data_IF_508772483426
#
_entry.id   IF_508772483426
#
_cell.length_a   1.000
_cell.length_b   1.000
_cell.length_c   1.000
_cell.angle_alpha   90.00
_cell.angle_beta   90.00
_cell.angle_gamma   90.00
#
_symmetry.space_group_name_H-M   'P 1'
#
loop_
_entity.id
_entity.type
_entity.pdbx_description
1 polymer ?
#
# COMPACT_ATOMS: atom_id res chain seq x y z
N UNK A 1 2.42 3.43 -8.91
CA UNK A 1 2.10 3.61 -9.80
C UNK A 1 2.00 4.65 -10.94
N UNK A 2 1.11 4.06 -11.71
CA UNK A 2 1.74 5.04 -12.99
C UNK A 2 1.69 6.89 -12.74
N UNK A 3 0.07 6.85 -12.16
CA UNK A 3 0.51 8.43 -12.25
C UNK A 3 0.10 8.66 -10.83
N UNK A 4 0.84 9.96 -10.42
CA UNK A 4 0.82 9.93 -8.72
C UNK A 4 1.07 11.57 -8.45
N UNK A 5 0.52 12.55 -7.68
CA UNK A 5 0.10 13.46 -7.17
C UNK A 5 0.22 13.38 -5.42
N UNK A 6 1.24 14.08 -5.18
CA UNK A 6 1.16 14.67 -3.29
C UNK A 6 1.39 15.45 -2.77
N UNK A 7 0.61 15.79 -1.78
CA UNK A 7 0.95 16.87 -0.95
C UNK A 7 1.55 16.65 0.30
N UNK A 8 2.08 17.03 0.52
CA UNK A 8 2.55 17.11 2.24
C UNK A 8 1.64 18.19 3.39
N UNK A 9 0.79 17.94 3.71
CA UNK A 9 -0.37 18.31 4.81
C UNK A 9 0.71 18.52 6.31
N UNK A 10 1.53 18.08 6.69
CA UNK A 10 2.59 18.66 7.98
C UNK A 10 3.73 18.30 7.33
N UNK A 11 4.89 19.01 7.29
CA UNK A 11 6.14 18.45 6.32
C UNK A 11 6.87 17.34 7.03
N UNK A 12 6.77 16.19 6.17
CA UNK A 12 7.63 14.95 6.68
C UNK A 12 6.66 13.84 7.84
N UNK A 13 5.81 14.30 7.99
CA UNK A 13 4.93 13.68 9.13
C UNK A 13 3.57 12.92 8.36
N UNK A 14 2.97 13.46 7.74
CA UNK A 14 1.58 13.60 7.36
C UNK A 14 1.21 13.83 5.52
N UNK A 15 1.49 13.11 4.23
CA UNK A 15 1.57 13.02 2.93
C UNK A 15 0.19 12.46 2.46
N UNK A 16 -0.15 13.24 1.49
CA UNK A 16 -1.44 12.61 0.64
C UNK A 16 -1.10 12.14 -0.28
N UNK A 17 -1.07 11.39 -0.99
CA UNK A 17 -1.09 10.84 -2.79
C UNK A 17 -2.25 10.66 -3.11
N UNK A 18 -2.20 10.82 -4.43
CA UNK A 18 -3.20 10.74 -5.34
C UNK A 18 -2.93 9.57 -6.12
N UNK A 19 -3.23 8.82 -6.66
CA UNK A 19 -2.57 7.48 -7.00
C UNK A 19 -3.75 7.01 -8.77
N UNK A 20 -3.30 6.63 -9.46
CA UNK A 20 -3.95 5.32 -10.23
C UNK A 20 -3.50 4.28 -10.67
N UNK A 21 -3.82 3.36 -10.30
CA UNK A 21 -3.62 2.12 -10.44
C UNK A 21 -4.52 1.51 -11.86
N UNK A 22 -3.49 0.47 -12.83
CA UNK A 22 -3.36 0.06 -13.95
C UNK A 22 -3.99 -1.47 -13.72
N UNK A 23 -4.52 -1.98 -14.07
CA UNK A 23 -4.76 -3.42 -13.82
C UNK A 23 -4.05 -4.57 -13.27
N UNK A 24 -4.03 -5.42 -12.68
CA UNK A 24 -2.81 -5.97 -12.18
C UNK A 24 -3.57 -7.24 -11.00
N UNK A 25 -2.76 -8.49 -11.23
CA UNK A 25 -3.01 -9.58 -10.72
C UNK A 25 -2.38 -9.41 -9.63
N UNK A 26 -3.03 -10.82 -8.57
CA UNK A 26 -2.45 -11.31 -7.07
C UNK A 26 -0.97 -11.57 -7.47
N UNK A 27 -0.57 -12.23 -8.50
CA UNK A 27 0.95 -12.76 -8.71
C UNK A 27 2.02 -11.31 -8.77
N UNK A 28 0.90 -10.26 -9.64
CA UNK A 28 1.99 -9.08 -10.15
C UNK A 28 2.26 -8.24 -8.79
N UNK A 29 1.48 -8.34 -7.67
CA UNK A 29 1.60 -7.52 -7.00
C UNK A 29 2.51 -8.12 -5.67
N UNK A 30 3.67 -6.79 -5.37
CA UNK A 30 4.74 -6.89 -4.31
C UNK A 30 4.30 -6.91 -3.41
N UNK A 31 4.63 -7.97 -2.26
CA UNK A 31 4.02 -7.57 -0.41
C UNK A 31 5.46 -6.70 -0.53
N UNK A 32 5.24 -5.71 0.52
CA UNK A 32 6.06 -4.15 0.91
C UNK A 32 5.48 -4.50 2.45
N UNK A 33 6.52 -3.90 3.09
CA UNK A 33 6.46 -3.20 4.11
C UNK A 33 6.79 -1.83 4.53
N UNK A 34 6.52 -1.13 5.21
CA UNK A 34 6.91 0.42 5.39
C UNK A 34 7.78 0.53 7.25
N UNK A 35 8.66 1.31 7.36
CA UNK A 35 9.25 1.46 8.70
C UNK A 35 9.00 2.81 9.60
N UNK A 36 8.22 3.48 9.23
CA UNK A 36 8.29 5.07 9.17
C UNK A 36 6.77 5.62 9.14
N UNK A 37 6.12 4.92 8.36
CA UNK A 37 4.95 5.27 8.57
C UNK A 37 3.68 4.55 8.66
N UNK A 38 2.01 4.53 8.41
CA UNK A 38 1.18 3.93 8.27
C UNK A 38 0.49 4.32 7.01
N UNK A 39 0.63 3.49 6.45
CA UNK A 39 -0.58 3.63 5.12
C UNK A 39 -1.59 3.45 5.26
N UNK A 40 -2.55 4.33 4.95
CA UNK A 40 -3.86 4.13 4.56
C UNK A 40 -3.90 4.44 2.64
N UNK A 41 -4.97 3.38 2.70
CA UNK A 41 -5.58 3.61 1.06
C UNK A 41 -6.96 3.48 1.23
N UNK A 42 -7.32 4.16 0.65
CA UNK A 42 -8.34 4.98 0.21
C UNK A 42 -9.08 4.77 -1.61
N UNK A 43 -9.83 3.80 -1.81
CA UNK A 43 -10.62 3.98 -3.02
C UNK A 43 -11.42 4.64 -3.27
N UNK A 44 -11.15 5.44 -4.65
CA UNK A 44 -12.39 6.61 -5.14
C UNK A 44 -13.04 6.24 -6.18
N UNK A 45 -12.29 5.36 -6.59
CA UNK A 45 -13.14 4.70 -8.05
C UNK A 45 -12.55 3.56 -8.44
N UNK A 46 -13.18 2.42 -8.64
CA UNK A 46 -12.86 0.46 -8.57
C UNK A 46 -12.91 -0.10 -7.29
N UNK A 47 -13.02 -1.01 -7.69
CA UNK A 47 -12.60 -1.91 -6.39
C UNK A 47 -10.79 -2.41 -6.81
N UNK A 48 -10.56 -2.07 -5.31
CA UNK A 48 -9.10 -2.94 -5.29
C UNK A 48 -9.32 -3.97 -4.14
N UNK A 49 -8.45 -5.35 -4.42
CA UNK A 49 -7.82 -6.00 -3.60
C UNK A 49 -6.35 -5.55 -3.00
N UNK A 50 -6.11 -5.97 -1.63
CA UNK A 50 -4.71 -5.62 -1.21
C UNK A 50 -4.54 -7.07 -0.18
N UNK A 51 -3.38 -7.90 -0.69
CA UNK A 51 -2.93 -8.91 0.00
C UNK A 51 -2.24 -8.39 1.32
N UNK A 52 -2.33 -9.37 1.83
CA UNK A 52 -2.14 -8.99 3.61
C UNK A 52 -1.30 -10.29 4.10
N UNK A 53 -0.33 -9.96 4.89
CA UNK A 53 1.09 -10.69 5.60
C UNK A 53 1.40 -10.36 6.69
N UNK A 54 1.19 -11.00 7.99
CA UNK A 54 1.80 -9.80 8.76
C UNK A 54 3.66 -10.29 8.50
N UNK A 55 4.54 -8.69 8.81
CA UNK A 55 5.25 -8.60 8.95
C UNK A 55 6.19 -10.07 9.75
N UNK A 56 5.70 -10.25 10.82
CA UNK A 56 6.18 -11.51 11.22
C UNK A 56 6.58 -12.93 10.87
N UNK A 57 5.68 -12.78 9.71
CA UNK A 57 5.37 -13.78 8.96
C UNK A 57 6.76 -13.87 7.51
N UNK A 58 7.38 -12.57 7.46
CA UNK A 58 8.24 -12.45 6.09
C UNK A 58 9.21 -13.00 6.86
N UNK A 59 10.54 -12.91 5.55
CA UNK A 59 11.59 -13.58 6.13
C UNK A 59 12.15 -11.55 6.31
N UNK A 60 13.39 -11.47 6.47
CA UNK A 60 14.79 -10.58 5.91
C UNK A 60 14.42 -10.69 4.77
N UNK A 61 14.50 -8.86 4.33
CA UNK A 61 14.65 -8.59 3.41
C UNK A 61 15.49 -7.08 3.04
N UNK A 62 15.96 -6.47 2.13
CA UNK A 62 16.96 -5.79 1.94
C UNK A 62 15.88 -4.14 2.22
N UNK A 63 16.27 -3.38 3.24
CA UNK A 63 15.34 -2.47 3.56
C UNK A 63 15.88 -0.77 2.86
N UNK A 64 14.91 -0.17 1.82
CA UNK A 64 15.28 1.38 1.10
C UNK A 64 15.04 1.78 1.56
N UNK A 65 16.26 2.62 2.70
CA UNK A 65 16.10 3.57 3.56
C UNK A 65 15.30 5.63 2.73
N UNK A 66 15.88 5.56 1.80
CA UNK A 66 15.51 6.53 0.79
C UNK A 66 13.44 6.34 0.51
N UNK A 67 13.33 5.44 0.50
CA UNK A 67 11.58 5.20 -0.18
C UNK A 67 10.78 4.75 0.85
N UNK A 68 11.61 4.20 1.98
CA UNK A 68 11.34 3.79 3.31
C UNK A 68 9.92 2.67 2.95
N UNK A 69 10.84 1.48 2.26
CA UNK A 69 9.91 0.23 2.04
C UNK A 69 11.07 -0.63 1.85
N UNK A 70 10.34 -1.90 2.32
CA UNK A 70 10.89 -3.46 1.87
C UNK A 70 10.26 -4.24 1.16
N UNK A 71 10.49 -4.70 0.05
CA UNK A 71 9.85 -5.67 -0.82
C UNK A 71 10.28 -7.17 -0.27
N UNK A 72 8.90 -8.19 -0.28
CA UNK A 72 8.92 -9.67 -0.37
C UNK A 72 8.27 -10.19 -2.00
N UNK A 73 9.06 -11.21 -1.56
CA UNK A 73 8.67 -12.52 -2.56
C UNK A 73 7.06 -13.29 -2.41
N UNK A 74 6.63 -13.33 -2.97
CA UNK A 74 5.42 -14.81 -3.28
C UNK A 74 4.02 -14.36 -3.10
N UNK A 75 3.32 -14.81 -2.70
CA UNK A 75 1.99 -14.52 -2.78
C UNK A 75 1.91 -13.95 -0.90
N UNK A 76 0.49 -13.21 -0.57
CA UNK A 76 -0.22 -12.74 0.35
C UNK A 76 -0.39 -14.16 0.81
N UNK A 77 -0.78 -14.12 2.62
CA UNK A 77 -1.77 -14.88 3.06
C UNK A 77 -3.45 -14.95 2.77
N UNK A 78 -3.18 -13.63 2.89
CA UNK A 78 -4.97 -13.06 2.64
C UNK A 78 -4.99 -12.19 2.03
N UNK A 79 -6.46 -12.05 1.39
CA UNK A 79 -6.74 -10.60 0.42
C UNK A 79 -7.60 -10.21 0.75
N UNK A 80 -7.87 -8.41 1.16
CA UNK A 80 -8.75 -7.74 1.32
C UNK A 80 -9.55 -7.24 0.14
N UNK A 81 -11.01 -7.02 0.31
CA UNK A 81 -11.79 -6.38 -1.07
C UNK A 81 -11.80 -5.22 -0.33
N UNK A 82 -11.27 -3.87 -0.69
CA UNK A 82 -11.65 -2.53 -0.66
C UNK A 82 -12.52 -1.67 -1.57
N UNK A 83 -13.69 -1.29 -1.64
CA UNK A 83 -14.57 -0.95 -2.43
C UNK A 83 -14.60 0.68 -1.79
N UNK A 84 -15.06 1.72 -2.84
CA UNK A 84 -15.40 3.10 -2.74
C UNK A 84 -16.20 3.28 -1.52
N UNK A 85 -16.26 4.10 -0.57
CA UNK A 85 -16.78 4.13 0.33
C UNK A 85 -16.10 3.34 1.75
N UNK A 86 -15.17 2.74 1.58
CA UNK A 86 -14.10 1.65 2.05
C UNK A 86 -12.83 2.03 2.52
N UNK A 87 -11.99 1.91 3.39
CA UNK A 87 -10.69 1.85 3.33
C UNK A 87 -10.29 1.15 4.31
N UNK A 88 -8.80 0.82 3.52
CA UNK A 88 -7.57 -0.34 4.90
C UNK A 88 -6.29 0.44 5.63
N UNK A 89 -6.38 0.59 6.14
CA UNK A 89 -4.99 1.07 7.30
C UNK A 89 -4.14 -0.14 7.96
N UNK A 90 -2.68 0.22 7.23
CA UNK A 90 -1.81 -0.70 7.43
C UNK A 90 -0.71 -0.33 8.14
N UNK A 91 -0.18 -0.26 8.97
CA UNK A 91 0.62 -0.23 10.14
C UNK A 91 2.36 -1.12 9.82
N UNK A 92 3.34 -0.42 10.34
CA UNK A 92 4.68 -1.14 10.02
C UNK A 92 4.68 -2.45 9.92
N UNK A 93 3.85 -2.94 11.16
CA UNK A 93 4.09 -4.75 11.51
C UNK A 93 2.74 -5.02 10.12
N UNK A 94 2.76 -4.62 9.40
CA UNK A 94 1.65 -5.08 8.26
C UNK A 94 1.93 -5.21 6.78
N UNK A 95 2.71 -6.66 6.31
CA UNK A 95 2.80 -6.76 5.01
C UNK A 95 1.64 -6.76 4.38
N UNK A 96 1.65 -5.62 2.80
CA UNK A 96 0.63 -5.88 2.06
C UNK A 96 1.38 -5.66 0.67
N UNK A 97 -0.10 -6.18 0.06
CA UNK A 97 0.26 -5.61 -1.75
C UNK A 97 -0.88 -5.14 -2.06
N UNK A 98 -0.52 -3.78 -2.20
CA UNK A 98 -1.44 -2.63 -2.97
C UNK A 98 -1.98 -3.22 -4.27
N UNK A 99 -2.73 -2.62 -4.82
CA UNK A 99 -3.19 -2.43 -6.35
C UNK A 99 -3.65 -3.43 -7.13
N UNK A 100 -4.35 -4.55 -6.87
CA UNK A 100 -4.61 -5.61 -7.14
C UNK A 100 -5.87 -5.41 -7.63
N UNK A 101 -6.35 -5.36 -9.19
CA UNK A 101 -7.58 -4.51 -9.41
C UNK A 101 -8.18 -5.15 -10.90
N UNK A 102 -8.81 -5.64 -11.58
CA UNK A 102 -9.14 -5.47 -12.81
C UNK A 102 -9.30 -4.96 -13.80
N UNK A 103 -9.67 -3.81 -13.31
CA UNK A 103 -10.26 -2.53 -14.27
C UNK A 103 -9.45 -1.18 -13.83
N UNK A 104 -8.66 -1.30 -13.20
CA UNK A 104 -7.77 0.30 -12.56
C UNK A 104 -8.61 0.71 -11.54
N UNK A 105 -7.96 1.29 -10.71
CA UNK A 105 -8.48 1.94 -9.43
C UNK A 105 -7.95 3.22 -9.04
N UNK A 106 -8.41 4.06 -8.87
CA UNK A 106 -8.29 5.84 -8.59
C UNK A 106 -8.13 5.57 -6.99
N UNK A 107 -7.45 6.25 -6.33
CA UNK A 107 -6.91 6.20 -4.77
C UNK A 107 -6.39 7.06 -4.33
N UNK A 108 -6.86 7.58 -3.05
CA UNK A 108 -5.63 8.11 -2.22
C UNK A 108 -5.29 7.21 -1.23
N UNK A 109 -3.85 7.47 -1.24
CA UNK A 109 -2.99 7.19 0.11
C UNK A 109 -2.19 8.13 1.13
N UNK A 110 -2.79 7.82 2.02
CA UNK A 110 -2.59 8.60 3.12
C UNK A 110 -1.46 7.70 4.24
N UNK A 111 -0.13 8.56 4.14
CA UNK A 111 1.00 8.31 5.00
C UNK A 111 1.32 8.96 6.28
N UNK A 112 1.02 8.24 7.70
CA UNK A 112 1.05 9.15 8.46
C UNK A 112 2.45 8.38 9.21
N UNK A 113 3.47 9.70 9.43
CA UNK A 113 4.47 9.08 10.55
C UNK A 113 4.02 8.46 11.40
N UNK A 114 5.35 7.05 11.80
CA UNK A 114 5.02 6.61 13.29
C UNK A 114 6.30 7.23 14.05
N UNK A 115 6.69 7.51 14.93
CA UNK A 115 7.21 8.00 15.90
C UNK A 115 8.27 6.98 16.69
#
# INVERSE_FOLDING_TARGET
FPTRRSSDLKEGELMVNFAQARPKTKEEARLETHDNFIDIQIPLSGVEVIGYTPREDLPEEEYNAEKDITFYNGLAQDYLTVKPGMFAIFFPQDGHAPGITPDGVKKVIVKVKVQ
#
